data_IF_898867517620
#
_entry.id   IF_898867517620
#
_cell.length_a   1.000
_cell.length_b   1.000
_cell.length_c   1.000
_cell.angle_alpha   90.00
_cell.angle_beta   90.00
_cell.angle_gamma   90.00
#
_symmetry.space_group_name_H-M   'P 1'
#
loop_
_entity.id
_entity.type
_entity.pdbx_description
1 polymer ?
#
# COMPACT_ATOMS: atom_id res chain seq x y z
N UNK A 1 -11.64 -23.77 26.40
CA UNK A 1 -10.49 -24.44 26.14
C UNK A 1 -11.06 -25.70 24.61
N UNK A 2 -10.90 -24.86 23.75
CA UNK A 2 -10.48 -25.13 22.40
C UNK A 2 -9.24 -26.27 21.86
N UNK A 3 -9.80 -27.52 22.07
CA UNK A 3 -9.09 -28.50 21.34
C UNK A 3 -8.01 -28.19 20.44
N UNK A 4 -6.84 -28.54 20.36
CA UNK A 4 -5.63 -28.10 19.31
C UNK A 4 -6.44 -29.41 17.99
N UNK A 5 -6.72 -28.68 17.26
CA UNK A 5 -6.96 -29.83 15.94
C UNK A 5 -5.86 -30.77 15.34
N UNK A 6 -5.77 -31.71 16.06
CA UNK A 6 -4.80 -33.05 15.63
C UNK A 6 -4.75 -33.66 14.42
N UNK A 7 -5.60 -33.25 13.42
CA UNK A 7 -6.41 -34.36 12.57
C UNK A 7 -5.82 -33.82 11.20
N UNK A 8 -4.93 -32.75 10.57
CA UNK A 8 -4.80 -32.76 8.85
C UNK A 8 -3.24 -33.09 9.04
N UNK A 9 -3.52 -35.13 8.47
CA UNK A 9 -2.61 -35.76 7.60
C UNK A 9 -1.69 -34.23 7.39
N UNK A 10 -0.53 -34.72 6.71
CA UNK A 10 0.45 -34.24 5.87
C UNK A 10 0.03 -34.70 4.99
N UNK A 11 -0.66 -33.60 4.07
CA UNK A 11 -1.33 -33.64 2.69
C UNK A 11 -0.69 -34.89 1.86
N UNK A 12 -1.18 -35.81 1.04
CA UNK A 12 -0.51 -36.93 0.47
C UNK A 12 -0.05 -36.09 -0.92
N UNK A 13 1.47 -36.36 -1.37
CA UNK A 13 2.14 -35.41 -2.28
C UNK A 13 1.47 -35.64 -3.01
N UNK A 14 0.59 -34.36 -3.86
CA UNK A 14 -0.06 -34.15 -4.10
C UNK A 14 0.04 -34.18 -5.77
N UNK A 15 -0.55 -35.46 -5.95
CA UNK A 15 -0.51 -36.08 -7.56
C UNK A 15 -0.27 -35.07 -8.31
N UNK A 16 -1.48 -34.27 -8.29
CA UNK A 16 -1.75 -32.89 -9.10
C UNK A 16 -1.02 -32.08 -9.20
N UNK A 17 -0.79 -31.58 -8.05
CA UNK A 17 1.07 -30.52 -7.53
C UNK A 17 1.45 -30.94 -8.82
N UNK A 18 2.10 -32.49 -8.53
CA UNK A 18 3.37 -32.90 -9.36
C UNK A 18 3.12 -32.71 -10.63
N UNK A 19 1.98 -32.94 -11.36
CA UNK A 19 1.42 -33.28 -12.44
C UNK A 19 1.28 -31.53 -13.10
N UNK A 20 1.16 -30.67 -11.87
CA UNK A 20 1.30 -29.10 -12.47
C UNK A 20 2.36 -29.05 -12.69
N UNK A 21 3.54 -29.19 -11.52
CA UNK A 21 4.88 -28.63 -11.73
C UNK A 21 5.90 -28.98 -12.89
N UNK A 22 5.36 -30.43 -13.56
CA UNK A 22 5.62 -30.93 -14.48
C UNK A 22 5.34 -30.39 -16.12
N UNK A 23 4.21 -29.94 -15.86
CA UNK A 23 3.32 -29.30 -16.99
C UNK A 23 3.56 -27.48 -16.62
N UNK A 24 4.02 -26.68 -15.59
CA UNK A 24 4.49 -25.35 -15.73
C UNK A 24 6.29 -25.58 -14.83
N UNK A 25 6.92 -26.12 -15.60
CA UNK A 25 8.36 -25.93 -15.01
C UNK A 25 8.72 -24.76 -14.27
N UNK A 26 8.22 -23.87 -14.99
CA UNK A 26 8.64 -22.04 -14.43
C UNK A 26 7.96 -21.90 -13.22
N UNK A 27 7.00 -22.62 -12.56
CA UNK A 27 6.13 -22.74 -11.07
C UNK A 27 7.39 -22.52 -10.47
N UNK A 28 8.51 -23.54 -10.55
CA UNK A 28 9.72 -23.54 -9.34
C UNK A 28 10.42 -22.68 -9.60
N UNK A 29 10.70 -21.62 -9.99
CA UNK A 29 11.44 -20.23 -10.27
C UNK A 29 10.83 -19.22 -9.26
N UNK A 30 9.02 -19.50 -9.06
CA UNK A 30 9.13 -18.65 -7.95
C UNK A 30 9.15 -19.49 -6.34
N UNK A 31 9.87 -20.42 -6.12
CA UNK A 31 9.93 -21.35 -4.51
C UNK A 31 10.82 -20.20 -3.75
N UNK A 32 11.14 -19.05 -4.16
CA UNK A 32 11.69 -17.93 -2.62
C UNK A 32 10.69 -17.66 -2.73
N UNK A 33 9.34 -17.38 -3.45
CA UNK A 33 7.97 -16.20 -3.00
C UNK A 33 7.00 -17.54 -2.05
N UNK A 34 7.22 -19.14 -1.66
CA UNK A 34 7.04 -19.67 -0.68
C UNK A 34 7.55 -19.41 0.84
N UNK A 35 9.01 -19.28 0.90
CA UNK A 35 9.59 -18.88 1.73
C UNK A 35 9.22 -17.46 2.65
N UNK A 36 8.72 -16.12 1.52
CA UNK A 36 8.02 -15.07 2.03
C UNK A 36 7.28 -15.58 2.10
N UNK A 37 5.90 -16.40 1.73
CA UNK A 37 4.82 -16.63 2.47
C UNK A 37 4.53 -17.13 3.31
N UNK A 38 5.59 -18.33 4.04
CA UNK A 38 5.74 -19.22 5.03
C UNK A 38 6.13 -18.29 6.32
N UNK A 39 7.03 -17.00 6.01
CA UNK A 39 7.46 -15.88 7.30
C UNK A 39 6.46 -15.04 7.22
N UNK A 40 5.74 -14.35 6.32
CA UNK A 40 5.62 -12.86 6.81
C UNK A 40 3.91 -13.51 6.54
N UNK A 41 3.54 -14.25 6.08
CA UNK A 41 1.98 -14.62 5.78
C UNK A 41 1.36 -15.88 6.57
N UNK A 42 2.21 -16.68 7.02
CA UNK A 42 2.19 -17.84 7.75
C UNK A 42 0.54 -18.14 8.00
N UNK A 43 -0.06 -16.91 8.82
CA UNK A 43 -1.36 -16.97 9.42
C UNK A 43 -2.25 -17.54 8.23
N UNK A 44 -2.23 -17.20 7.16
CA UNK A 44 -3.00 -17.43 6.19
C UNK A 44 -3.21 -19.25 5.95
N UNK A 45 -2.19 -19.92 6.13
CA UNK A 45 -1.88 -21.04 5.54
C UNK A 45 -2.82 -22.08 7.19
N UNK A 46 -2.10 -21.32 8.43
CA UNK A 46 -2.60 -21.83 9.28
C UNK A 46 -4.09 -21.91 9.82
N UNK A 47 -4.45 -20.76 9.28
CA UNK A 47 -6.11 -20.45 9.08
C UNK A 47 -6.96 -21.39 8.00
N UNK A 48 -5.98 -21.24 6.83
CA UNK A 48 -6.58 -21.96 5.94
C UNK A 48 -7.40 -20.70 4.94
N UNK A 49 -6.68 -19.60 5.00
CA UNK A 49 -7.60 -18.70 3.99
C UNK A 49 -6.83 -18.39 2.75
N UNK A 50 -7.52 -18.47 1.72
CA UNK A 50 -6.91 -18.08 0.17
C UNK A 50 -7.23 -16.38 -0.10
N UNK A 51 -6.34 -15.59 0.41
CA UNK A 51 -6.68 -14.42 -0.22
C UNK A 51 -6.16 -13.97 -1.64
N UNK A 52 -7.53 -13.59 -2.06
CA UNK A 52 -7.34 -12.79 -3.41
C UNK A 52 -7.36 -11.63 -3.77
N UNK A 53 -7.70 -10.51 -2.68
CA UNK A 53 -8.28 -9.34 -2.83
C UNK A 53 -7.25 -8.39 -2.47
N UNK A 54 -6.31 -8.69 -3.57
CA UNK A 54 -5.09 -7.76 -3.05
C UNK A 54 -5.55 -6.06 -3.89
N UNK A 55 -6.05 -6.28 -4.83
CA UNK A 55 -7.14 -4.93 -5.60
C UNK A 55 -7.52 -4.05 -4.66
N UNK A 56 -8.23 -4.58 -3.84
CA UNK A 56 -8.96 -3.89 -2.49
C UNK A 56 -7.89 -3.58 -1.62
N UNK A 57 -6.94 -4.34 -0.76
CA UNK A 57 -5.87 -4.05 -0.04
C UNK A 57 -4.92 -5.26 0.13
N UNK A 58 -3.86 -4.46 0.27
CA UNK A 58 -2.77 -5.91 0.91
C UNK A 58 -2.65 -6.47 2.09
N UNK A 59 -2.46 -7.17 2.81
CA UNK A 59 -1.98 -8.05 3.76
C UNK A 59 -0.48 -7.01 4.51
N UNK A 60 -0.71 -6.85 5.69
CA UNK A 60 0.41 -6.25 6.48
C UNK A 60 1.47 -7.92 6.64
N UNK A 61 2.42 -7.58 6.77
CA UNK A 61 3.32 -8.91 7.10
C UNK A 61 3.38 -9.00 8.55
N UNK A 62 3.67 -10.24 9.53
CA UNK A 62 4.32 -10.25 10.37
C UNK A 62 5.13 -8.98 10.74
N UNK A 63 6.52 -9.03 9.91
CA UNK A 63 7.31 -8.47 10.66
C UNK A 63 7.43 -6.90 10.31
N UNK A 64 6.63 -5.94 9.58
CA UNK A 64 6.03 -5.11 9.72
C UNK A 64 5.19 -4.69 11.02
N UNK A 65 4.25 -5.92 11.76
CA UNK A 65 3.58 -5.85 12.98
C UNK A 65 4.65 -5.53 13.89
N UNK A 66 5.52 -6.64 14.28
CA UNK A 66 6.55 -6.60 15.27
C UNK A 66 7.08 -5.52 15.38
N UNK A 67 8.17 -4.64 14.46
CA UNK A 67 8.32 -3.65 13.76
C UNK A 67 8.11 -2.56 14.27
N UNK A 68 7.05 -1.96 14.29
CA UNK A 68 6.02 -1.08 14.78
C UNK A 68 5.87 -1.45 16.12
N UNK A 69 5.49 -2.24 16.84
CA UNK A 69 5.13 -2.91 18.03
C UNK A 69 7.04 -2.58 18.84
N UNK A 70 7.77 -2.76 18.35
CA UNK A 70 9.02 -2.67 18.88
C UNK A 70 8.99 -0.87 18.62
N UNK A 71 9.39 -0.20 17.61
CA UNK A 71 8.86 0.51 17.76
C UNK A 71 8.26 1.44 18.98
N UNK A 72 6.75 1.42 18.95
CA UNK A 72 6.56 2.00 19.93
C UNK A 72 6.41 1.55 21.35
N UNK A 73 7.09 0.30 21.05
CA UNK A 73 7.72 0.07 23.00
C UNK A 73 8.87 0.58 23.69
N UNK A 74 9.83 0.60 22.17
CA UNK A 74 11.42 1.51 22.34
C UNK A 74 11.63 2.77 22.92
N UNK A 75 10.92 3.12 22.05
CA UNK A 75 11.09 5.10 22.45
C UNK A 75 9.75 5.49 22.52
N UNK A 76 9.96 6.61 22.97
CA UNK A 76 9.04 7.96 23.77
C UNK A 76 8.61 8.93 22.32
N UNK A 77 7.60 8.95 21.53
CA UNK A 77 7.18 10.00 20.42
C UNK A 77 6.76 11.41 20.74
N UNK A 78 6.45 12.20 20.74
CA UNK A 78 5.88 13.41 21.02
C UNK A 78 5.78 14.19 19.45
N UNK A 79 4.59 15.18 20.13
CA UNK A 79 4.21 15.74 18.42
C UNK A 79 5.66 16.37 17.84
N UNK A 80 6.14 15.92 16.51
CA UNK A 80 7.13 16.35 15.19
C UNK A 80 7.33 18.11 16.13
N UNK A 81 8.61 18.85 15.82
CA UNK A 81 8.11 20.31 16.09
C UNK A 81 8.56 20.95 16.89
N UNK A 82 8.58 20.56 17.69
CA UNK A 82 9.10 20.98 19.03
C UNK A 82 10.56 20.79 19.77
N UNK A 83 11.19 20.99 20.74
CA UNK A 83 12.69 21.04 21.00
C UNK A 83 12.81 19.74 21.98
N UNK A 84 11.79 19.39 22.23
CA UNK A 84 12.03 18.20 23.36
C UNK A 84 12.58 16.85 22.73
N UNK A 85 13.27 16.08 23.50
CA UNK A 85 14.18 14.88 22.54
C UNK A 85 12.97 13.90 21.98
N UNK A 86 11.52 13.94 22.94
CA UNK A 86 10.80 12.44 21.93
C UNK A 86 9.96 13.59 20.41
N UNK A 87 9.54 14.77 20.53
CA UNK A 87 10.16 15.59 19.25
C UNK A 87 10.81 15.54 18.23
N UNK A 88 11.84 15.11 18.64
CA UNK A 88 13.38 15.16 17.53
C UNK A 88 13.39 13.96 17.02
N UNK A 89 12.93 12.98 17.93
CA UNK A 89 12.82 11.65 17.47
C UNK A 89 11.85 11.55 16.14
N UNK A 90 10.64 12.28 17.42
CA UNK A 90 9.50 11.69 16.07
C UNK A 90 9.84 12.23 14.68
N UNK A 91 10.25 13.56 14.47
CA UNK A 91 10.89 14.36 13.46
C UNK A 91 11.60 13.70 12.61
N UNK A 92 12.41 12.67 13.17
CA UNK A 92 13.62 12.52 12.31
C UNK A 92 12.94 11.08 11.60
N UNK A 93 11.88 10.33 12.55
CA UNK A 93 11.16 9.30 11.71
C UNK A 93 10.52 9.79 10.86
N UNK A 94 9.37 10.90 11.01
CA UNK A 94 8.87 11.63 9.74
C UNK A 94 9.65 11.64 8.33
N UNK A 95 10.76 12.81 8.74
CA UNK A 95 11.60 12.82 7.17
C UNK A 95 12.65 11.87 6.86
N UNK A 96 13.26 10.28 7.31
CA UNK A 96 13.58 9.39 6.72
C UNK A 96 12.83 8.83 6.35
N UNK A 97 11.07 8.69 6.48
CA UNK A 97 10.18 7.95 5.70
C UNK A 97 9.65 8.84 4.75
N UNK A 98 9.78 10.73 4.71
CA UNK A 98 9.73 10.88 2.96
C UNK A 98 10.64 10.84 2.51
N UNK A 99 12.16 10.31 3.01
CA UNK A 99 13.63 9.94 2.21
C UNK A 99 13.16 9.07 1.56
N UNK A 100 12.80 7.81 2.32
CA UNK A 100 12.22 6.80 1.40
C UNK A 100 11.42 6.60 0.50
N UNK A 101 10.37 7.54 0.94
CA UNK A 101 9.48 7.40 -0.35
C UNK A 101 9.82 8.23 -1.30
N UNK A 102 10.44 9.24 -1.66
CA UNK A 102 11.38 9.88 -2.41
C UNK A 102 12.03 9.04 -3.20
N UNK A 103 13.25 8.39 -2.29
CA UNK A 103 14.26 7.62 -3.36
C UNK A 103 13.13 6.53 -4.26
N UNK A 104 11.76 5.87 -3.14
CA UNK A 104 11.42 4.49 -3.79
C UNK A 104 10.60 4.70 -5.33
N UNK A 105 10.47 5.90 -5.13
CA UNK A 105 9.45 6.80 -6.57
C UNK A 105 10.96 7.33 -7.09
N UNK A 106 12.16 6.80 -6.98
CA UNK A 106 13.26 7.65 -7.78
C UNK A 106 12.63 9.19 -8.40
N UNK A 107 12.11 9.95 -7.16
CA UNK A 107 12.05 11.34 -7.33
C UNK A 107 12.82 12.23 -6.65
N UNK A 108 13.59 13.19 -7.18
CA UNK A 108 14.78 14.15 -6.77
C UNK A 108 13.97 14.87 -5.23
N UNK A 109 14.43 15.03 -4.68
CA UNK A 109 14.16 15.59 -3.22
C UNK A 109 14.36 17.52 -3.52
N UNK A 110 15.54 17.65 -4.56
CA UNK A 110 15.61 18.94 -5.09
C UNK A 110 14.17 19.88 -6.04
N UNK A 111 13.16 18.71 -6.22
CA UNK A 111 12.42 18.96 -7.71
C UNK A 111 11.20 18.06 -7.07
N UNK A 112 10.90 17.23 -5.67
CA UNK A 112 9.88 16.93 -5.45
C UNK A 112 9.68 16.98 -4.20
N UNK A 113 8.39 17.01 -3.21
CA UNK A 113 7.98 17.25 -1.95
C UNK A 113 7.15 15.85 -1.76
N UNK A 114 7.39 14.87 -0.89
CA UNK A 114 6.92 13.88 -0.28
C UNK A 114 5.40 14.58 0.95
N UNK A 115 4.42 14.64 0.35
CA UNK A 115 3.33 14.76 1.45
C UNK A 115 2.60 13.91 2.12
N UNK A 116 2.25 13.55 3.39
CA UNK A 116 1.86 12.77 3.56
C UNK A 116 0.19 13.20 3.54
N UNK A 117 -0.94 12.06 3.17
CA UNK A 117 -1.98 12.23 3.30
C UNK A 117 -2.62 11.17 3.89
N UNK A 118 -3.94 10.73 4.28
CA UNK A 118 -5.03 10.43 5.17
C UNK A 118 -5.20 8.75 3.92
N UNK A 119 -4.92 8.82 2.60
CA UNK A 119 -5.00 8.55 1.90
C UNK A 119 -4.71 8.57 0.50
N UNK A 120 -5.23 8.04 -0.68
CA UNK A 120 -4.91 8.66 -2.29
C UNK A 120 -6.03 9.50 -2.56
N UNK A 121 -7.41 9.14 -2.03
CA UNK A 121 -8.56 10.04 -2.71
C UNK A 121 -8.54 11.20 -2.01
N UNK A 122 -7.78 11.57 -0.70
CA UNK A 122 -7.71 12.72 -0.05
C UNK A 122 -6.39 13.23 -0.33
N UNK A 123 -5.34 13.03 -1.03
CA UNK A 123 -4.55 13.46 -1.88
C UNK A 123 -4.83 14.46 -3.33
N UNK A 124 -5.65 13.32 -3.93
CA UNK A 124 -6.23 13.83 -5.37
C UNK A 124 -7.29 14.74 -4.93
N UNK A 125 -8.32 14.92 -4.10
CA UNK A 125 -8.69 16.04 -3.60
C UNK A 125 -8.31 17.82 -3.32
N UNK A 126 -7.13 17.13 -2.81
CA UNK A 126 -6.26 18.62 -2.10
C UNK A 126 -5.85 18.99 -3.92
N UNK A 127 -5.38 17.99 -4.44
CA UNK A 127 -4.61 18.65 -5.51
C UNK A 127 -6.13 18.65 -6.75
N UNK A 128 -7.15 18.51 -6.37
CA UNK A 128 -8.55 18.92 -6.94
C UNK A 128 -8.88 20.47 -6.90
N UNK A 129 -8.86 20.83 -5.29
CA UNK A 129 -9.33 21.76 -4.38
C UNK A 129 -8.18 23.14 -4.85
N UNK A 130 -7.05 22.64 -4.75
CA UNK A 130 -5.72 23.89 -4.98
C UNK A 130 -5.34 24.11 -6.81
N UNK A 131 -5.86 23.00 -7.93
CA UNK A 131 -5.25 22.91 -9.22
C UNK A 131 -6.17 24.95 -9.44
N UNK A 132 -5.53 25.54 -10.12
CA UNK A 132 -6.20 26.55 -10.78
C UNK A 132 -6.56 26.55 -11.88
N UNK A 133 -7.99 25.92 -11.38
CA UNK A 133 -9.02 25.89 -12.69
C UNK A 133 -9.32 27.34 -13.20
N UNK A 134 -9.40 27.82 -14.64
CA UNK A 134 -10.36 28.75 -15.35
C UNK A 134 -11.29 28.47 -16.13
N UNK A 135 -11.89 29.28 -16.72
CA UNK A 135 -12.77 28.86 -18.02
C UNK A 135 -12.05 28.96 -19.29
N UNK A 136 -12.36 28.04 -19.57
CA UNK A 136 -11.75 27.54 -21.08
C UNK A 136 -10.74 26.18 -20.82
N UNK A 137 -9.98 25.97 -19.86
CA UNK A 137 -9.64 24.72 -19.27
C UNK A 137 -9.85 23.72 -19.47
N UNK A 138 -9.49 22.47 -19.89
CA UNK A 138 -9.79 21.31 -20.31
C UNK A 138 -9.52 20.16 -19.33
N UNK A 139 -10.30 19.91 -18.22
CA UNK A 139 -9.49 18.68 -17.34
C UNK A 139 -10.51 17.10 -18.47
N UNK A 140 -9.17 16.24 -18.54
CA UNK A 140 -9.64 15.18 -19.55
C UNK A 140 -9.46 13.97 -18.59
N UNK A 141 -10.02 12.83 -18.47
CA UNK A 141 -10.48 11.70 -17.99
C UNK A 141 -10.31 10.51 -18.99
N UNK A 142 -10.02 9.59 -18.40
CA UNK A 142 -9.48 8.28 -19.42
C UNK A 142 -11.15 7.28 -18.33
N UNK A 143 -11.10 6.45 -19.41
CA UNK A 143 -12.40 5.72 -18.75
C UNK A 143 -12.30 5.04 -18.03
N UNK A 144 -10.82 4.44 -17.41
CA UNK A 144 -9.89 3.75 -16.72
C UNK A 144 -9.78 3.91 -15.43
N UNK A 145 -9.96 5.73 -15.38
CA UNK A 145 -9.65 5.95 -13.71
C UNK A 145 -10.67 5.91 -12.56
N UNK A 146 -10.26 5.40 -11.97
CA UNK A 146 -11.01 5.23 -10.48
C UNK A 146 -12.07 6.47 -9.90
N UNK A 147 -12.68 6.14 -9.32
CA UNK A 147 -13.90 6.96 -9.01
C UNK A 147 -13.35 8.11 -8.49
N UNK A 148 -11.60 8.08 -7.28
CA UNK A 148 -11.27 9.05 -6.85
C UNK A 148 -11.22 10.14 -7.76
N UNK A 149 -10.67 10.04 -8.64
CA UNK A 149 -9.63 11.06 -10.23
C UNK A 149 -11.15 11.87 -10.37
N UNK A 150 -12.24 10.93 -10.61
CA UNK A 150 -13.39 11.52 -11.45
C UNK A 150 -14.09 12.64 -10.28
N UNK A 151 -13.48 12.57 -9.32
CA UNK A 151 -14.06 13.36 -8.10
C UNK A 151 -13.71 15.22 -8.77
N UNK A 152 -12.57 14.92 -9.32
CA UNK A 152 -12.00 16.52 -9.67
C UNK A 152 -12.69 17.25 -10.47
N UNK A 153 -13.28 16.58 -11.39
CA UNK A 153 -14.34 17.42 -12.27
C UNK A 153 -15.30 18.19 -11.40
N UNK A 154 -15.56 17.93 -10.42
CA UNK A 154 -16.67 19.04 -9.50
C UNK A 154 -15.83 20.58 -9.49
N UNK A 155 -14.33 20.39 -9.07
CA UNK A 155 -13.41 21.43 -8.85
C UNK A 155 -13.26 22.04 -10.39
N UNK A 156 -13.08 21.70 -11.09
CA UNK A 156 -12.98 22.13 -12.65
C UNK A 156 -14.37 22.74 -12.88
N UNK A 157 -15.77 21.82 -12.65
CA UNK A 157 -16.88 22.53 -13.21
C UNK A 157 -16.96 23.71 -12.28
N UNK A 158 -17.16 23.87 -10.89
CA UNK A 158 -17.07 25.25 -10.19
C UNK A 158 -16.43 25.97 -10.37
N UNK A 159 -14.84 26.41 -11.58
CA UNK A 159 -14.14 27.16 -11.95
C UNK A 159 -14.73 27.52 -13.42
N UNK A 160 -15.16 26.48 -14.38
CA UNK A 160 -16.01 26.98 -15.44
C UNK A 160 -14.94 26.26 -16.67
N UNK A 161 -14.56 25.53 -16.09
CA UNK A 161 -13.63 24.14 -16.91
C UNK A 161 -14.41 23.53 -17.42
N UNK A 162 -13.68 22.69 -18.67
CA UNK A 162 -14.63 21.56 -19.77
C UNK A 162 -14.02 20.34 -19.14
N UNK A 163 -15.36 19.46 -18.77
CA UNK A 163 -14.54 17.92 -18.54
C UNK A 163 -14.99 17.02 -19.81
N UNK A 164 -14.02 16.46 -20.14
CA UNK A 164 -14.15 15.38 -21.30
C UNK A 164 -13.86 13.81 -20.86
N UNK A 165 -14.24 13.01 -20.93
CA UNK A 165 -14.48 11.95 -21.22
C UNK A 165 -13.55 10.96 -22.47
N UNK A 166 -13.04 10.17 -22.44
CA UNK A 166 -12.40 9.61 -23.40
C UNK A 166 -13.39 8.56 -23.41
N UNK A 167 -13.76 7.70 -24.57
CA UNK A 167 -14.52 6.31 -24.58
C UNK A 167 -13.89 5.13 -24.45
#
# INVERSE_FOLDING_TARGET
MIQPNSGRDKAPENHAFKAFLKSHPSFEATQSLEGVRQKEYGRLDATGHTYLDYTGGGLYSDSQILEHLNLLRGDVFGNPHSGNPASVTTTRLVDSARDYILEYFNASPDEYVAIFTANATAAIKLVGEAYPFQSGDRYLLTFDNHNSINGIREFAHMKGACVWSTI
#
